data_IF_095354702514
#
_entry.id   IF_095354702514
#
_cell.length_a   1.000
_cell.length_b   1.000
_cell.length_c   1.000
_cell.angle_alpha   90.00
_cell.angle_beta   90.00
_cell.angle_gamma   90.00
#
_symmetry.space_group_name_H-M   'P 1'
#
loop_
_entity.id
_entity.type
_entity.pdbx_description
1 polymer ?
#
# COMPACT_ATOMS: atom_id res chain seq x y z
N UNK A 1 22.70 -7.68 -7.07
CA UNK A 1 23.25 -7.23 -5.78
C UNK A 1 21.83 -7.22 -4.81
N UNK A 2 21.87 -7.65 -3.49
CA UNK A 2 20.42 -7.65 -2.60
C UNK A 2 20.13 -6.34 -2.23
N UNK A 3 18.88 -5.77 -2.38
CA UNK A 3 18.21 -4.61 -2.18
C UNK A 3 17.14 -4.36 -1.48
N UNK A 4 17.55 -3.79 -0.18
CA UNK A 4 16.35 -3.58 0.67
C UNK A 4 15.73 -1.73 0.64
N UNK A 5 14.24 -2.01 0.61
CA UNK A 5 13.11 -0.64 0.94
C UNK A 5 12.88 -0.69 2.04
N UNK A 6 13.25 -0.08 2.95
CA UNK A 6 12.41 0.16 4.44
C UNK A 6 11.62 1.49 4.32
N UNK A 7 10.02 0.80 4.45
CA UNK A 7 8.64 1.71 4.52
C UNK A 7 8.59 1.38 6.09
N UNK A 8 8.64 2.44 6.54
CA UNK A 8 7.98 2.99 7.98
C UNK A 8 6.37 2.84 8.36
N UNK A 9 5.74 2.74 7.67
CA UNK A 9 4.24 3.33 7.37
C UNK A 9 3.37 1.58 7.95
N UNK A 10 2.40 1.87 8.59
CA UNK A 10 1.62 1.11 9.10
C UNK A 10 0.06 1.07 8.26
N UNK A 11 0.17 1.73 7.45
CA UNK A 11 -1.07 1.85 6.80
C UNK A 11 -0.88 1.33 4.99
N UNK A 12 -1.32 0.82 4.87
CA UNK A 12 -1.63 -0.21 3.15
C UNK A 12 -1.09 1.20 2.17
N UNK A 13 -2.17 2.64 2.43
CA UNK A 13 -2.39 3.31 1.62
C UNK A 13 -0.73 4.33 1.33
N UNK A 14 -0.03 4.72 2.43
CA UNK A 14 1.31 5.06 2.42
C UNK A 14 2.33 4.22 2.41
N UNK A 15 2.32 2.94 2.00
CA UNK A 15 3.53 1.99 1.59
C UNK A 15 3.35 1.88 0.22
N UNK A 16 1.61 2.12 -0.55
CA UNK A 16 1.64 2.16 -1.82
C UNK A 16 1.96 3.04 -2.56
N UNK A 17 1.26 4.47 -2.16
CA UNK A 17 2.03 5.78 -2.60
C UNK A 17 3.93 5.61 -3.09
N UNK A 18 4.52 4.63 -2.13
CA UNK A 18 5.74 4.38 -2.21
C UNK A 18 6.55 3.04 -3.39
N UNK A 19 4.92 2.70 -3.70
CA UNK A 19 5.49 1.45 -4.87
C UNK A 19 6.00 1.52 -6.02
N UNK A 20 5.93 2.69 -6.77
CA UNK A 20 6.44 3.48 -8.05
C UNK A 20 7.88 3.39 -7.66
N UNK A 21 8.47 4.45 -6.04
CA UNK A 21 9.81 4.18 -6.35
C UNK A 21 10.72 3.35 -6.23
N UNK A 22 9.68 1.56 -5.24
CA UNK A 22 10.28 1.14 -5.37
C UNK A 22 10.93 -0.02 -6.57
N UNK A 23 9.17 0.01 -7.57
CA UNK A 23 10.10 -0.46 -9.22
C UNK A 23 11.05 0.22 -9.71
N UNK A 24 11.13 1.45 -9.47
CA UNK A 24 12.63 2.17 -10.27
C UNK A 24 13.43 2.26 -9.47
N UNK A 25 14.02 1.17 -8.02
CA UNK A 25 14.85 0.85 -7.19
C UNK A 25 14.97 -0.34 -8.60
N UNK A 26 14.13 -1.09 -8.01
CA UNK A 26 14.06 -2.31 -8.63
C UNK A 26 14.56 -2.93 -10.19
N UNK A 27 14.02 -2.00 -10.65
CA UNK A 27 14.55 -1.48 -12.66
C UNK A 27 15.81 -1.59 -12.16
N UNK A 28 16.76 -0.80 -11.98
CA UNK A 28 17.88 -0.35 -11.65
C UNK A 28 18.62 -1.53 -10.84
N UNK A 29 18.45 -2.46 -10.03
CA UNK A 29 19.35 -3.42 -9.21
C UNK A 29 18.90 -4.37 -8.81
N UNK A 30 17.30 -4.83 -9.73
CA UNK A 30 17.18 -5.96 -9.67
C UNK A 30 15.76 -6.12 -8.44
N UNK A 31 15.07 -7.18 -8.29
CA UNK A 31 13.54 -7.20 -7.49
C UNK A 31 14.63 -7.30 -6.02
N UNK A 32 13.94 -6.73 -5.45
CA UNK A 32 13.77 -6.17 -4.26
C UNK A 32 13.36 -6.78 -2.82
N UNK A 33 14.00 -6.64 -2.03
CA UNK A 33 13.16 -6.93 -0.19
C UNK A 33 12.74 -5.71 0.13
N UNK A 34 11.45 -5.49 0.70
CA UNK A 34 10.34 -4.37 1.40
C UNK A 34 10.61 -5.05 3.03
N UNK A 35 11.30 -4.05 3.72
CA UNK A 35 10.62 -4.18 5.07
C UNK A 35 9.68 -3.07 5.63
N UNK A 36 8.92 -3.54 5.89
CA UNK A 36 7.06 -2.49 6.53
C UNK A 36 6.82 -2.77 7.61
N UNK A 37 6.01 -1.54 8.32
CA UNK A 37 5.05 -2.06 9.19
C UNK A 37 3.70 -2.58 8.77
N UNK A 38 3.27 -2.99 7.95
CA UNK A 38 2.07 -2.75 7.15
C UNK A 38 1.62 -4.32 7.18
N UNK A 39 0.85 -4.63 7.53
CA UNK A 39 0.86 -6.73 7.52
C UNK A 39 -0.01 -7.14 6.35
N UNK A 40 -0.09 -6.14 5.62
CA UNK A 40 -1.33 -6.62 4.50
C UNK A 40 -0.71 -6.42 3.13
N UNK A 41 0.91 -5.58 3.15
CA UNK A 41 1.14 -5.54 1.86
C UNK A 41 2.16 -7.00 1.42
N UNK A 42 2.20 -7.61 1.93
CA UNK A 42 2.65 -8.76 1.34
C UNK A 42 1.58 -9.76 0.38
N UNK A 43 0.57 -9.66 0.75
CA UNK A 43 -0.72 -10.27 -0.04
C UNK A 43 -0.72 -9.38 -1.02
N UNK A 44 -0.63 -7.97 -0.65
CA UNK A 44 -0.84 -7.01 -2.17
C UNK A 44 0.17 -7.21 -3.28
N UNK A 45 1.18 -7.42 -2.71
CA UNK A 45 2.29 -7.00 -3.66
C UNK A 45 2.80 -8.68 -4.13
N UNK A 46 1.76 -9.75 -3.49
CA UNK A 46 2.46 -11.29 -4.18
C UNK A 46 2.74 -11.55 -5.18
N UNK A 47 2.24 -10.94 -6.61
CA UNK A 47 2.64 -11.14 -8.37
C UNK A 47 3.15 -10.05 -8.55
N UNK A 48 3.92 -9.40 -7.81
CA UNK A 48 4.39 -8.53 -8.46
C UNK A 48 5.96 -8.88 -8.40
N UNK A 49 6.11 -9.30 -10.13
CA UNK A 49 7.84 -9.55 -10.45
C UNK A 49 9.29 -8.73 -9.54
N UNK A 50 9.08 -7.29 -9.61
CA UNK A 50 9.92 -6.49 -9.48
C UNK A 50 9.78 -6.59 -7.12
N UNK A 51 9.07 -7.07 -6.80
CA UNK A 51 9.12 -7.94 -5.54
C UNK A 51 9.63 -8.61 -4.84
N UNK A 52 10.73 -8.80 -4.58
CA UNK A 52 11.09 -10.03 -4.34
C UNK A 52 10.65 -10.79 -3.25
N UNK A 53 10.36 -10.31 -1.97
CA UNK A 53 10.01 -10.55 -0.58
C UNK A 53 9.30 -9.40 0.33
N UNK A 54 8.21 -9.21 0.43
CA UNK A 54 7.94 -8.03 1.33
C UNK A 54 8.08 -8.93 3.11
N UNK A 55 8.82 -8.37 4.04
CA UNK A 55 8.74 -8.73 5.20
C UNK A 55 8.12 -7.83 6.21
N UNK A 56 7.38 -8.06 6.76
CA UNK A 56 6.62 -7.49 7.78
C UNK A 56 7.22 -7.46 9.24
N UNK A 57 7.01 -6.38 10.32
CA UNK A 57 7.92 -6.07 11.04
C UNK A 57 6.86 -5.39 12.12
N UNK A 58 6.69 -6.51 13.11
CA UNK A 58 5.75 -5.47 14.51
C UNK A 58 7.09 -5.28 15.32
N UNK A 59 8.29 -5.13 15.51
CA UNK A 59 8.50 -5.26 16.37
C UNK A 59 10.16 -3.99 16.16
N UNK A 60 10.83 -3.58 17.21
CA UNK A 60 12.14 -2.60 16.97
C UNK A 60 12.15 -1.12 16.47
N UNK A 61 10.79 -0.78 16.87
CA UNK A 61 10.67 1.02 16.39
C UNK A 61 10.26 1.83 17.31
N UNK A 62 10.05 1.37 18.84
CA UNK A 62 9.72 1.79 19.57
C UNK A 62 10.78 2.08 20.69
N UNK A 63 11.60 1.88 20.76
CA UNK A 63 12.91 2.04 22.18
C UNK A 63 14.10 1.60 21.77
N UNK A 64 15.00 2.82 22.37
CA UNK A 64 16.79 2.91 21.43
C UNK A 64 17.27 1.52 21.55
N UNK A 65 16.67 0.48 22.63
CA UNK A 65 17.37 -0.68 22.26
C UNK A 65 17.09 -1.20 21.19
N UNK A 66 16.20 -1.31 20.72
CA UNK A 66 15.21 -1.69 19.45
C UNK A 66 16.66 -1.22 18.49
N UNK A 67 17.62 -0.60 18.36
CA UNK A 67 18.85 -0.04 16.98
C UNK A 67 19.09 -1.47 17.10
N UNK A 68 19.89 -1.78 18.34
CA UNK A 68 20.79 -3.72 18.44
C UNK A 68 20.02 -4.55 17.82
N UNK A 69 18.79 -4.66 17.99
CA UNK A 69 17.46 -5.55 17.75
C UNK A 69 17.38 -5.76 16.26
N UNK A 70 16.84 -4.06 15.89
CA UNK A 70 16.84 -4.29 14.34
C UNK A 70 17.97 -4.77 13.25
N UNK A 71 19.53 -3.90 13.78
CA UNK A 71 21.03 -4.19 13.28
C UNK A 71 20.49 -6.05 13.36
N UNK A 72 20.76 -6.69 14.64
CA UNK A 72 20.80 -8.62 14.30
C UNK A 72 19.61 -8.63 12.99
N UNK A 73 18.53 -8.09 13.14
CA UNK A 73 17.42 -8.56 12.10
C UNK A 73 17.86 -8.24 10.72
N UNK A 74 18.48 -6.88 10.04
CA UNK A 74 19.19 -6.76 8.98
C UNK A 74 20.06 -7.86 8.36
N UNK A 75 20.97 -7.97 9.44
CA UNK A 75 22.42 -8.62 9.37
C UNK A 75 21.88 -9.83 8.79
N UNK A 76 20.35 -10.46 8.85
CA UNK A 76 19.90 -12.09 8.71
C UNK A 76 20.04 -12.06 7.25
N UNK A 77 19.60 -10.90 6.44
CA UNK A 77 19.14 -10.98 4.75
C UNK A 77 20.85 -10.67 4.35
N UNK A 78 21.93 -10.13 4.84
CA UNK A 78 22.79 -9.85 3.69
C UNK A 78 22.86 -9.04 3.08
N UNK A 79 22.14 -7.23 3.17
CA UNK A 79 21.98 -6.51 2.27
C UNK A 79 23.30 -5.94 1.51
N UNK A 80 23.35 -5.59 0.42
CA UNK A 80 24.26 -4.98 -0.09
C UNK A 80 24.20 -3.41 0.30
N UNK A 81 22.42 -2.98 0.02
CA UNK A 81 22.03 -1.40 0.08
C UNK A 81 20.80 -1.61 0.86
N UNK A 82 20.43 -0.46 1.63
CA UNK A 82 19.18 0.32 1.47
C UNK A 82 18.60 1.42 1.52
N UNK A 83 17.46 1.24 1.07
CA UNK A 83 16.78 3.03 0.83
C UNK A 83 15.59 3.17 2.07
N UNK A 84 15.78 3.98 2.43
CA UNK A 84 14.92 4.30 4.08
C UNK A 84 14.23 5.38 3.69
N UNK A 85 12.66 5.25 3.36
CA UNK A 85 11.65 6.15 2.78
C UNK A 85 10.62 6.97 4.20
N UNK A 86 12.14 6.80 4.91
CA UNK A 86 10.99 7.47 6.45
C UNK A 86 12.32 8.40 7.47
N UNK A 87 11.55 9.48 7.83
CA UNK A 87 13.44 9.76 8.43
C UNK A 87 13.28 9.41 10.04
N UNK A 88 14.13 8.40 10.26
CA UNK A 88 14.16 7.87 11.04
C UNK A 88 15.85 7.75 11.74
N UNK A 89 16.23 8.24 12.92
CA UNK A 89 17.49 8.46 13.54
C UNK A 89 17.79 6.47 14.01
N UNK A 90 17.00 6.13 14.43
CA UNK A 90 16.74 4.73 14.47
C UNK A 90 17.30 3.86 13.67
N UNK A 91 16.45 3.81 12.60
CA UNK A 91 16.44 2.71 11.39
C UNK A 91 18.01 3.44 10.48
N UNK A 92 18.06 4.62 10.40
CA UNK A 92 19.61 4.66 10.10
C UNK A 92 20.59 4.27 10.98
N UNK A 93 20.63 4.26 11.87
CA UNK A 93 22.20 3.78 12.84
C UNK A 93 22.25 2.68 13.17
N UNK A 94 20.99 1.60 12.80
CA UNK A 94 20.32 0.30 13.07
C UNK A 94 21.18 -0.16 11.28
N UNK A 95 20.98 0.58 10.45
CA UNK A 95 21.33 -0.05 9.38
C UNK A 95 23.20 0.90 9.40
N UNK A 96 23.78 1.48 10.07
CA UNK A 96 24.53 1.76 9.49
C UNK A 96 25.93 0.95 10.55
N UNK A 97 25.25 0.83 11.73
CA UNK A 97 25.71 -0.45 12.47
C UNK A 97 25.56 -2.12 12.14
N UNK A 98 25.01 -2.33 11.00
CA UNK A 98 24.71 -3.10 10.07
C UNK A 98 25.83 -3.76 9.09
N UNK A 99 26.04 -4.89 8.35
CA UNK A 99 27.07 -5.11 7.63
C UNK A 99 26.38 -4.29 6.05
N UNK A 100 25.27 -3.80 6.03
CA UNK A 100 24.97 -2.92 4.90
C UNK A 100 25.83 -1.64 4.41
N UNK A 101 26.28 -2.36 3.10
CA UNK A 101 27.83 -1.12 2.60
C UNK A 101 26.92 -0.01 2.25
N UNK A 102 25.72 0.51 1.35
CA UNK A 102 25.21 1.71 0.87
C UNK A 102 23.77 1.43 1.76
N UNK A 103 23.83 3.07 2.59
CA UNK A 103 22.71 3.15 2.88
C UNK A 103 22.21 4.93 2.08
N UNK A 104 21.16 4.44 2.01
CA UNK A 104 20.30 5.97 1.27
C UNK A 104 18.83 5.96 2.45
N UNK A 105 18.85 7.34 3.39
CA UNK A 105 17.93 7.73 3.78
C UNK A 105 16.95 9.09 3.18
N UNK A 106 16.54 9.57 4.14
CA UNK A 106 15.24 10.60 3.64
C UNK A 106 16.41 11.40 4.97
N UNK A 107 16.28 13.07 4.35
CA UNK A 107 17.15 13.73 5.44
C UNK A 107 16.47 13.52 6.86
N UNK A 108 17.06 13.29 8.29
CA UNK A 108 16.28 13.18 9.36
C UNK A 108 16.42 14.03 9.97
N UNK A 109 17.09 15.79 9.64
CA UNK A 109 17.13 17.10 10.34
C UNK A 109 16.37 18.03 9.87
N UNK A 110 16.28 17.78 8.20
CA UNK A 110 15.46 18.50 7.49
C UNK A 110 14.24 18.28 7.23
N UNK A 111 13.47 19.22 8.15
CA UNK A 111 11.78 19.03 7.94
C UNK A 111 11.73 20.07 6.71
N UNK A 112 11.24 19.29 5.65
CA UNK A 112 10.67 19.75 4.13
C UNK A 112 9.43 19.88 4.40
N UNK A 113 8.94 20.57 4.12
CA UNK A 113 6.91 20.81 4.12
C UNK A 113 6.31 19.64 2.60
N UNK A 114 7.29 19.50 2.41
CA UNK A 114 7.03 18.25 1.16
C UNK A 114 5.81 17.16 1.15
N UNK A 115 5.12 17.05 0.34
CA UNK A 115 4.12 15.75 0.42
C UNK A 115 4.93 14.48 0.75
N UNK A 116 4.25 13.58 0.61
CA UNK A 116 4.97 12.55 0.94
C UNK A 116 5.56 11.87 -0.72
N UNK A 117 4.82 11.87 -1.38
CA UNK A 117 4.91 11.54 -3.02
C UNK A 117 5.97 12.54 -3.22
N UNK A 118 5.95 14.03 -3.27
CA UNK A 118 6.94 14.72 -3.67
C UNK A 118 8.52 14.41 -3.12
N UNK A 119 8.40 14.16 -1.52
CA UNK A 119 9.46 13.85 -0.69
C UNK A 119 10.10 12.55 -1.16
N UNK A 120 9.47 11.44 -1.40
CA UNK A 120 9.80 10.41 -2.21
C UNK A 120 10.34 10.65 -3.59
N UNK A 121 9.78 11.43 -4.26
CA UNK A 121 10.22 11.55 -5.55
C UNK A 121 11.74 11.89 -5.94
N UNK A 122 11.80 13.06 -5.29
CA UNK A 122 12.91 13.94 -4.95
C UNK A 122 13.82 13.46 -4.44
N UNK A 123 13.80 12.09 -3.65
CA UNK A 123 14.61 11.67 -2.91
C UNK A 123 15.19 10.27 -3.47
N UNK A 124 14.25 9.53 -4.62
CA UNK A 124 14.24 8.42 -5.04
C UNK A 124 15.26 9.13 -6.81
N UNK A 125 14.62 10.15 -7.23
CA UNK A 125 16.07 10.55 -8.47
C UNK A 125 16.82 11.37 -7.74
N UNK A 126 17.33 11.90 -6.73
CA UNK A 126 18.72 12.20 -6.05
C UNK A 126 19.35 10.98 -6.38
N UNK A 127 19.32 9.81 -5.52
CA UNK A 127 19.90 8.62 -5.36
C UNK A 127 19.92 7.22 -6.55
N UNK A 128 18.99 7.70 -7.21
CA UNK A 128 19.10 6.99 -8.43
C UNK A 128 19.90 7.86 -9.69
N UNK A 129 19.97 9.13 -9.51
CA UNK A 129 20.28 9.90 -10.23
C UNK A 129 19.29 10.02 -11.85
N UNK A 130 18.39 9.91 -12.02
CA UNK A 130 17.31 9.99 -12.65
C UNK A 130 16.34 11.44 -12.55
N UNK A 131 15.36 11.45 -13.37
CA UNK A 131 15.00 12.51 -13.91
C UNK A 131 13.46 12.12 -14.10
N UNK A 132 12.48 12.50 -14.07
CA UNK A 132 11.18 12.41 -13.86
C UNK A 132 10.60 11.01 -13.10
N UNK A 133 11.29 10.82 -11.98
CA UNK A 133 10.44 9.49 -11.58
C UNK A 133 9.17 9.56 -11.57
N UNK A 134 8.47 8.50 -11.96
CA UNK A 134 7.14 7.88 -11.78
C UNK A 134 6.34 7.99 -10.65
N UNK A 135 5.38 8.95 -10.19
CA UNK A 135 4.54 8.69 -9.28
C UNK A 135 3.37 8.06 -9.07
N UNK A 136 3.01 7.50 -10.16
CA UNK A 136 1.57 6.42 -10.19
C UNK A 136 2.23 5.50 -10.02
N UNK A 137 1.01 4.64 -8.98
CA UNK A 137 1.12 3.26 -8.49
C UNK A 137 0.65 2.41 -9.57
N UNK A 138 1.39 1.43 -10.17
CA UNK A 138 0.84 0.51 -10.68
C UNK A 138 1.31 -0.61 -10.19
N UNK A 139 0.14 -2.06 -10.42
CA UNK A 139 -0.34 -3.12 -9.85
C UNK A 139 -0.12 -4.38 -10.71
N UNK A 140 0.77 -5.39 -10.04
CA UNK A 140 0.77 -6.62 -11.08
C UNK A 140 -0.23 -7.24 -10.60
N UNK A 141 -0.72 -7.55 -11.82
CA UNK A 141 -2.57 -8.11 -11.18
C UNK A 141 -2.75 -9.55 -12.27
N UNK A 142 -2.68 -11.00 -12.10
CA UNK A 142 -2.65 -11.63 -13.13
C UNK A 142 -4.40 -11.75 -13.83
N UNK A 143 -3.83 -11.43 -15.22
CA UNK A 143 -5.04 -11.33 -15.73
C UNK A 143 -6.57 -12.38 -15.66
N UNK A 144 -5.64 -13.87 -15.25
CA UNK A 144 -6.74 -15.14 -14.86
C UNK A 144 -7.88 -14.73 -13.68
N UNK A 145 -7.29 -13.81 -12.66
CA UNK A 145 -8.30 -13.26 -11.48
C UNK A 145 -8.80 -12.47 -11.87
N UNK A 146 -8.55 -11.23 -12.79
CA UNK A 146 -9.30 -10.22 -13.34
C UNK A 146 -10.58 -11.01 -14.29
N UNK A 147 -9.91 -11.78 -15.18
CA UNK A 147 -11.00 -12.41 -16.10
C UNK A 147 -12.31 -13.54 -15.14
N UNK A 148 -11.96 -14.13 -13.66
CA UNK A 148 -12.63 -15.15 -12.93
C UNK A 148 -13.77 -14.14 -12.93
N UNK A 149 -13.34 -12.43 -12.07
CA UNK A 149 -13.97 -12.09 -11.11
C UNK A 149 -14.90 -11.26 -12.32
N UNK A 150 -14.50 -11.10 -13.70
CA UNK A 150 -15.37 -9.86 -14.63
C UNK A 150 -16.40 -10.97 -15.06
N UNK A 151 -16.34 -12.88 -15.26
CA UNK A 151 -17.57 -13.69 -15.29
C UNK A 151 -18.46 -13.92 -14.73
N UNK A 152 -18.31 -13.21 -13.41
CA UNK A 152 -19.68 -13.66 -12.19
C UNK A 152 -20.22 -11.66 -12.14
N UNK A 153 -20.22 -10.74 -13.09
CA UNK A 153 -20.44 -9.94 -13.13
C UNK A 153 -21.50 -9.41 -14.81
N UNK A 154 -22.25 -8.68 -15.33
CA UNK A 154 -22.33 -8.13 -16.20
C UNK A 154 -21.76 -7.25 -16.82
N UNK A 155 -20.90 -7.07 -17.85
CA UNK A 155 -19.65 -6.24 -18.20
C UNK A 155 -20.42 -5.42 -18.82
N UNK A 156 -21.71 -5.57 -19.29
CA UNK A 156 -22.46 -4.56 -20.07
C UNK A 156 -22.91 -3.04 -18.72
N UNK A 157 -22.60 -2.82 -17.77
CA UNK A 157 -23.10 -1.87 -16.19
C UNK A 157 -21.54 -1.57 -16.01
N UNK A 158 -21.58 -0.28 -15.68
CA UNK A 158 -20.65 0.68 -15.45
C UNK A 158 -20.31 -0.24 -13.81
N UNK A 159 -19.07 -0.28 -13.61
CA UNK A 159 -19.07 -0.87 -12.30
C UNK A 159 -17.92 0.20 -11.33
N UNK A 160 -18.69 0.64 -10.14
CA UNK A 160 -17.92 2.26 -9.12
C UNK A 160 -17.46 1.37 -7.97
N UNK A 161 -16.27 1.37 -7.48
CA UNK A 161 -15.88 1.56 -6.18
C UNK A 161 -16.16 2.44 -5.14
N UNK A 162 -16.73 2.17 -4.10
CA UNK A 162 -17.06 3.16 -3.02
C UNK A 162 -16.00 2.86 -1.99
N UNK A 163 -15.11 3.59 -1.48
CA UNK A 163 -14.53 3.30 -0.03
C UNK A 163 -15.07 3.61 0.89
N UNK A 164 -15.67 3.11 1.66
CA UNK A 164 -16.65 3.54 2.38
C UNK A 164 -15.38 3.25 4.21
N UNK A 165 -14.86 2.33 4.22
CA UNK A 165 -13.63 2.54 5.40
C UNK A 165 -13.10 3.84 5.80
N UNK A 166 -12.72 4.07 6.90
CA UNK A 166 -11.47 5.19 6.98
C UNK A 166 -11.09 4.53 8.18
N UNK A 167 -10.19 5.19 8.74
CA UNK A 167 -9.10 4.89 10.00
C UNK A 167 -9.16 5.78 11.30
N UNK A 168 -10.19 6.74 10.73
CA UNK A 168 -10.68 7.72 11.97
C UNK A 168 -12.38 8.08 11.81
N UNK A 169 -12.50 8.38 13.00
CA UNK A 169 -14.20 9.36 12.88
C UNK A 169 -14.46 10.29 11.74
N UNK A 170 -13.38 11.48 12.36
CA UNK A 170 -13.52 12.93 11.28
C UNK A 170 -13.39 12.10 9.95
N UNK A 171 -12.48 11.43 9.06
CA UNK A 171 -12.58 11.17 7.81
C UNK A 171 -13.54 10.53 7.69
N UNK A 172 -14.76 9.81 7.81
CA UNK A 172 -15.60 8.96 7.14
C UNK A 172 -16.97 9.57 7.29
N UNK A 173 -17.49 9.47 6.36
CA UNK A 173 -19.10 10.13 6.04
C UNK A 173 -20.19 9.09 6.50
N UNK A 174 -20.94 9.77 7.04
CA UNK A 174 -22.35 8.63 7.70
C UNK A 174 -23.20 7.95 6.61
N UNK A 175 -23.01 6.71 7.61
CA UNK A 175 -23.74 5.45 5.98
C UNK A 175 -24.76 5.76 5.43
N UNK A 176 -25.53 6.89 5.80
CA UNK A 176 -26.88 7.34 5.53
C UNK A 176 -26.85 8.00 3.76
N UNK A 177 -25.17 8.64 4.51
CA UNK A 177 -24.82 9.07 2.83
C UNK A 177 -24.12 8.42 1.80
N UNK A 178 -23.61 7.30 2.29
CA UNK A 178 -23.22 6.39 1.28
C UNK A 178 -24.63 5.54 0.08
N UNK A 179 -25.42 5.21 1.27
CA UNK A 179 -26.70 4.60 0.48
C UNK A 179 -27.61 5.60 -0.39
N UNK A 180 -27.80 6.76 0.50
CA UNK A 180 -28.39 8.07 -0.77
C UNK A 180 -27.44 8.09 -1.95
N UNK A 181 -26.31 8.24 -1.82
CA UNK A 181 -25.45 8.51 -3.48
C UNK A 181 -25.91 7.10 -3.73
N UNK A 182 -25.99 6.22 -3.77
CA UNK A 182 -25.93 4.52 -4.77
C UNK A 182 -27.13 4.96 -5.05
N UNK A 183 -28.38 4.95 -4.00
CA UNK A 183 -29.46 4.95 -4.71
C UNK A 183 -30.15 6.49 -5.68
N UNK A 184 -29.29 7.18 -5.69
CA UNK A 184 -29.66 8.61 -6.74
C UNK A 184 -28.69 7.82 -8.03
N UNK A 185 -27.60 7.47 -7.64
CA UNK A 185 -26.82 6.87 -8.61
C UNK A 185 -27.19 5.75 -9.40
N UNK A 186 -27.95 4.99 -9.03
CA UNK A 186 -29.54 3.93 -9.62
C UNK A 186 -30.58 4.45 -9.95
N UNK A 187 -30.97 5.77 -9.94
CA UNK A 187 -31.84 6.74 -10.56
C UNK A 187 -31.35 7.07 -12.49
N UNK A 188 -30.41 7.46 -12.10
CA UNK A 188 -29.28 7.91 -13.93
C UNK A 188 -29.03 6.49 -14.78
N UNK A 189 -28.77 5.46 -14.09
CA UNK A 189 -27.93 4.73 -15.14
C UNK A 189 -28.12 3.02 -13.85
N UNK A 190 -27.54 2.02 -15.21
CA UNK A 190 -27.10 1.07 -14.79
C UNK A 190 -25.64 0.68 -14.11
N UNK A 191 -25.41 0.73 -12.49
CA UNK A 191 -24.58 0.42 -12.34
C UNK A 191 -24.16 -0.97 -11.47
N UNK A 192 -22.79 -1.04 -11.57
CA UNK A 192 -22.59 -2.32 -10.41
C UNK A 192 -21.61 -1.75 -8.78
N UNK A 193 -21.77 -1.81 -7.94
CA UNK A 193 -21.16 -1.03 -6.75
C UNK A 193 -20.30 -2.35 -5.86
N UNK A 194 -19.18 -1.92 -5.85
CA UNK A 194 -18.55 -1.97 -4.92
C UNK A 194 -18.03 -1.88 -3.85
N UNK A 195 -18.69 -2.34 -2.15
CA UNK A 195 -18.28 -1.80 -0.84
C UNK A 195 -16.88 -2.06 -0.24
N UNK A 196 -16.11 -1.11 -0.64
CA UNK A 196 -14.56 -1.08 -0.25
C UNK A 196 -14.79 -0.67 1.47
N UNK A 197 -14.25 -1.66 2.39
CA UNK A 197 -14.20 -0.93 3.85
C UNK A 197 -13.28 -1.95 4.55
N UNK A 198 -12.46 -1.62 5.82
CA UNK A 198 -12.06 -2.60 6.14
C UNK A 198 -12.81 -3.74 6.66
N UNK A 199 -11.72 -4.65 7.45
CA UNK A 199 -12.55 -5.93 8.58
C UNK A 199 -13.46 -5.58 9.40
N UNK A 200 -12.96 -4.52 10.12
CA UNK A 200 -13.82 -3.87 11.46
C UNK A 200 -14.94 -3.10 11.07
N UNK A 201 -15.19 -3.11 9.56
CA UNK A 201 -16.22 -2.02 9.25
C UNK A 201 -17.69 -2.85 8.86
N UNK A 202 -17.63 -4.03 9.27
CA UNK A 202 -18.92 -4.98 9.04
C UNK A 202 -20.20 -4.23 9.13
N UNK A 203 -20.81 -3.94 10.43
CA UNK A 203 -22.21 -3.28 10.27
C UNK A 203 -22.01 -1.83 9.30
N UNK A 204 -20.91 -1.24 9.16
CA UNK A 204 -21.18 0.19 8.14
C UNK A 204 -21.38 -0.76 7.07
N UNK A 205 -21.28 -1.90 6.25
CA UNK A 205 -20.89 -2.55 4.81
C UNK A 205 -22.53 -2.71 4.83
N UNK A 206 -23.14 -3.82 6.10
CA UNK A 206 -24.05 -4.63 6.15
C UNK A 206 -25.38 -3.59 6.10
N UNK A 207 -24.91 -2.09 6.72
CA UNK A 207 -25.99 -1.19 6.68
C UNK A 207 -26.11 -0.33 5.45
N UNK A 208 -24.95 -0.24 4.62
CA UNK A 208 -25.31 0.53 3.36
C UNK A 208 -25.59 -0.53 2.23
N UNK A 209 -26.24 -2.01 2.25
CA UNK A 209 -26.11 -3.25 1.44
C UNK A 209 -28.11 -3.24 2.20
N UNK A 210 -28.12 -2.90 3.14
CA UNK A 210 -29.36 -3.39 3.69
C UNK A 210 -30.42 -2.72 3.13
N UNK A 211 -29.82 -0.81 2.64
CA UNK A 211 -30.49 0.13 2.57
C UNK A 211 -30.69 0.39 0.71
N UNK A 212 -29.51 -0.02 -0.13
CA UNK A 212 -30.01 -0.15 -1.21
C UNK A 212 -30.94 -0.73 -1.95
N UNK A 213 -31.80 0.41 -3.13
CA UNK A 213 -32.92 -0.40 -3.43
C UNK A 213 -33.16 -1.71 -4.52
N UNK A 214 -31.66 -1.39 -5.28
CA UNK A 214 -31.44 -2.87 -6.32
C UNK A 214 -30.58 -3.44 -5.67
N UNK A 215 -30.50 -4.77 -6.46
CA UNK A 215 -29.29 -5.32 -5.38
C UNK A 215 -28.43 -5.54 -6.80
N UNK A 216 -27.35 -4.39 -6.86
CA UNK A 216 -26.21 -3.96 -7.71
C UNK A 216 -25.03 -4.08 -6.72
N UNK A 217 -24.95 -4.28 -5.44
CA UNK A 217 -24.03 -4.22 -4.77
C UNK A 217 -23.44 -5.34 -3.99
N UNK A 218 -22.30 -5.02 -3.86
CA UNK A 218 -21.28 -6.12 -3.40
C UNK A 218 -20.13 -5.68 -2.12
N UNK A 219 -20.49 -6.40 -1.07
CA UNK A 219 -19.62 -6.07 0.27
C UNK A 219 -18.23 -6.76 -0.16
N UNK A 220 -17.03 -6.35 -0.02
CA UNK A 220 -15.56 -6.61 -0.24
C UNK A 220 -15.06 -6.83 1.82
N UNK A 221 -15.51 -6.31 2.37
CA UNK A 221 -15.40 -6.26 3.89
C UNK A 221 -14.33 -7.40 4.69
N UNK A 222 -15.01 -8.85 4.11
CA UNK A 222 -14.65 -9.87 4.43
C UNK A 222 -13.20 -10.81 3.67
N UNK A 223 -13.36 -9.62 3.05
CA UNK A 223 -12.02 -10.36 1.34
C UNK A 223 -10.77 -9.87 1.95
N UNK A 224 -9.65 -11.15 1.80
CA UNK A 224 -8.15 -10.48 1.96
C UNK A 224 -7.81 -9.07 0.83
N UNK A 225 -6.86 -8.44 1.39
CA UNK A 225 -6.29 -7.49 0.01
C UNK A 225 -5.96 -7.99 -1.53
N UNK A 226 -5.67 -8.82 -1.40
CA UNK A 226 -5.00 -9.94 -2.18
C UNK A 226 -6.35 -10.43 -3.36
N UNK A 227 -7.38 -10.51 -2.62
CA UNK A 227 -8.89 -10.81 -3.82
C UNK A 227 -9.32 -9.63 -3.92
N UNK A 228 -9.32 -8.35 -3.22
CA UNK A 228 -10.14 -6.75 -3.52
C UNK A 228 -9.33 -6.56 -4.37
N UNK A 229 -7.97 -6.53 -4.84
CA UNK A 229 -7.20 -6.07 -5.95
C UNK A 229 -8.10 -6.01 -7.17
N UNK A 230 -8.11 -7.74 -7.83
CA UNK A 230 -8.61 -7.88 -9.18
C UNK A 230 -10.25 -7.07 -9.01
N UNK A 231 -10.93 -6.31 -8.60
CA UNK A 231 -12.19 -6.22 -8.16
C UNK A 231 -11.82 -4.19 -8.61
N UNK A 232 -10.55 -4.07 -8.44
CA UNK A 232 -10.45 -2.26 -8.46
C UNK A 232 -9.32 -2.12 -10.05
N UNK A 233 -9.70 -3.42 -10.81
CA UNK A 233 -8.59 -3.12 -11.98
C UNK A 233 -9.60 -3.13 -13.67
#
# INVERSE_FOLDING_TARGET
>A
MKTCVYLSYKGLGANLLHLAYCHEIAKKFGPITIITLCSNLEAALKDDPLIKKVVFINKYHKRFIDVLNLKKFLNTFNFDQIFIYYPSLRIYLASLLSNIKNIHSYPIFKKKNLHLIGAAKTFTERVLKINNCPTETNFFIKKDSVNEINKNFDNSKFKIVIGAGSSGPTTRWATKKFYSLINKLNDTGDYYFFILCGPDDKTLSDEIIDNVTKNNCLSLYDKNIDEVIPYLC
#
